data_IF_192411687588
#
_entry.id   IF_192411687588
#
_cell.length_a   1.000
_cell.length_b   1.000
_cell.length_c   1.000
_cell.angle_alpha   90.00
_cell.angle_beta   90.00
_cell.angle_gamma   90.00
#
_symmetry.space_group_name_H-M   'P 1'
#
loop_
_entity.id
_entity.type
_entity.pdbx_description
1 polymer ?
#
# COMPACT_ATOMS: atom_id res chain seq x y z
N UNK A 1 -8.82 -4.52 16.61
CA UNK A 1 -8.90 -4.01 15.05
C UNK A 1 -7.52 -3.54 14.70
N UNK A 2 -6.57 -3.65 14.13
CA UNK A 2 -5.04 -2.66 13.76
C UNK A 2 -5.60 -1.80 12.88
N UNK A 3 -4.45 -0.49 13.42
CA UNK A 3 -4.56 0.71 11.88
C UNK A 3 -4.59 0.53 10.58
N UNK A 4 -3.64 -0.59 10.17
CA UNK A 4 -4.21 -0.94 8.89
C UNK A 4 -5.68 -1.48 8.45
N UNK A 5 -5.91 -2.74 9.26
CA UNK A 5 -7.05 -2.97 9.21
C UNK A 5 -8.30 -1.81 9.00
N UNK A 6 -8.18 -0.89 10.10
CA UNK A 6 -9.15 0.25 9.61
C UNK A 6 -9.25 0.94 8.48
N UNK A 7 -7.73 1.53 8.45
CA UNK A 7 -7.31 2.48 7.15
C UNK A 7 -7.75 1.40 6.33
N UNK A 8 -7.62 0.02 5.72
CA UNK A 8 -8.10 -0.71 4.48
C UNK A 8 -9.81 -0.62 4.64
N UNK A 9 -10.57 -1.18 5.94
CA UNK A 9 -11.75 -0.86 5.90
C UNK A 9 -12.32 0.59 5.09
N UNK A 10 -11.48 1.90 5.75
CA UNK A 10 -12.12 2.78 5.43
C UNK A 10 -12.38 2.87 3.89
N UNK A 11 -10.61 2.93 3.10
CA UNK A 11 -10.53 3.14 1.76
C UNK A 11 -11.55 1.63 1.36
N UNK A 12 -12.01 0.83 1.67
CA UNK A 12 -13.12 0.01 0.66
C UNK A 12 -14.55 0.68 1.14
N UNK A 13 -14.70 1.05 2.04
CA UNK A 13 -16.03 2.05 2.20
C UNK A 13 -16.31 3.27 1.21
N UNK A 14 -14.91 3.82 0.74
CA UNK A 14 -15.31 4.70 -0.34
C UNK A 14 -15.32 4.40 -1.74
N UNK A 15 -14.93 3.17 -2.34
CA UNK A 15 -15.36 2.64 -3.33
C UNK A 15 -16.83 2.99 -3.83
N UNK A 16 -16.70 3.51 -5.06
CA UNK A 16 -18.04 4.39 -5.30
C UNK A 16 -18.55 5.27 -4.75
N UNK A 17 -18.07 5.91 -3.51
CA UNK A 17 -18.28 7.10 -2.86
C UNK A 17 -18.40 8.57 -3.84
N UNK A 18 -18.61 9.54 -3.74
CA UNK A 18 -18.94 10.77 -4.16
C UNK A 18 -17.06 11.24 -4.23
N UNK A 19 -16.87 11.28 -5.50
CA UNK A 19 -15.13 11.63 -5.65
C UNK A 19 -14.89 13.43 -5.17
N UNK A 20 -16.33 14.34 -5.48
CA UNK A 20 -15.76 15.28 -5.61
C UNK A 20 -15.52 15.52 -3.57
N UNK A 21 -16.07 14.70 -2.92
CA UNK A 21 -16.19 15.07 -1.14
C UNK A 21 -14.72 14.42 -0.51
N UNK A 22 -14.67 13.22 -1.36
CA UNK A 22 -13.42 12.26 -0.52
C UNK A 22 -11.99 12.03 -2.01
N UNK A 23 -11.06 12.23 -1.24
CA UNK A 23 -9.89 11.79 -2.09
C UNK A 23 -9.63 10.53 -2.14
N UNK A 24 -10.07 9.35 -1.24
CA UNK A 24 -10.19 8.00 -1.80
C UNK A 24 -11.23 7.64 -3.10
N UNK A 25 -12.08 8.15 -3.18
CA UNK A 25 -13.24 8.16 -3.70
C UNK A 25 -12.48 8.66 -5.35
N UNK A 26 -11.83 9.84 -5.35
CA UNK A 26 -11.27 10.40 -6.15
C UNK A 26 -10.50 9.83 -7.16
N UNK A 27 -9.53 9.04 -6.26
CA UNK A 27 -8.58 8.39 -6.57
C UNK A 27 -8.99 6.91 -6.84
N UNK A 28 -9.68 5.92 -6.63
CA UNK A 28 -10.54 5.14 -6.98
C UNK A 28 -11.44 5.06 -8.12
N UNK A 29 -11.84 6.55 -8.33
CA UNK A 29 -12.47 6.36 -9.80
C UNK A 29 -11.56 6.91 -11.27
N UNK A 30 -10.28 6.95 -10.67
CA UNK A 30 -9.49 7.13 -12.24
C UNK A 30 -9.14 6.38 -12.27
N UNK A 31 -9.46 4.92 -11.70
CA UNK A 31 -9.10 3.70 -12.15
C UNK A 31 -7.58 3.23 -11.73
N UNK A 32 -7.25 1.50 -12.10
CA UNK A 32 -6.29 1.35 -10.77
C UNK A 32 -4.76 1.83 -11.42
N UNK A 33 -4.79 1.95 -12.59
CA UNK A 33 -3.35 2.68 -13.20
C UNK A 33 -3.15 3.76 -12.55
N UNK A 34 -4.25 4.72 -12.27
CA UNK A 34 -3.49 5.75 -11.59
C UNK A 34 -3.46 6.25 -10.13
N UNK A 35 -3.98 4.92 -9.73
CA UNK A 35 -3.81 4.81 -7.90
C UNK A 35 -1.82 3.78 -8.01
N UNK A 36 -1.65 2.89 -8.99
CA UNK A 36 -0.44 2.44 -9.12
C UNK A 36 0.65 3.23 -9.57
N UNK A 37 -0.05 4.56 -10.44
CA UNK A 37 1.44 5.69 -10.47
C UNK A 37 0.98 6.37 -9.14
N UNK A 38 0.75 6.69 -8.68
CA UNK A 38 0.98 7.44 -7.59
C UNK A 38 1.08 6.90 -5.88
N UNK A 39 1.31 5.45 -5.98
CA UNK A 39 1.75 4.39 -4.93
C UNK A 39 3.16 4.57 -5.61
N UNK A 40 3.55 4.55 -7.13
CA UNK A 40 4.92 4.77 -7.24
C UNK A 40 5.62 5.92 -6.84
N UNK A 41 4.89 6.95 -7.18
CA UNK A 41 5.80 8.41 -6.55
C UNK A 41 5.82 8.57 -5.02
N UNK A 42 5.08 8.06 -3.97
CA UNK A 42 5.22 7.56 -3.05
C UNK A 42 6.17 7.33 -2.14
N UNK A 43 6.29 5.85 -3.16
CA UNK A 43 7.33 4.60 -3.13
C UNK A 43 9.30 5.11 -3.23
N UNK A 44 8.71 6.25 -4.47
CA UNK A 44 10.19 6.72 -4.68
C UNK A 44 10.90 7.70 -3.43
N UNK A 45 9.46 8.40 -2.85
CA UNK A 45 9.74 9.78 -1.94
C UNK A 45 10.40 9.20 -0.75
N UNK A 46 9.64 8.23 -0.30
CA UNK A 46 10.47 7.29 0.59
C UNK A 46 11.99 6.90 0.41
N UNK A 47 12.10 6.43 -0.54
CA UNK A 47 13.44 5.65 -1.18
C UNK A 47 14.67 7.47 -0.95
N UNK A 48 14.08 8.21 -1.44
CA UNK A 48 14.88 9.56 -1.19
C UNK A 48 15.02 10.18 0.26
N UNK A 49 14.01 10.25 0.49
CA UNK A 49 14.32 10.49 2.07
C UNK A 49 14.76 9.59 2.93
N UNK A 50 14.82 8.17 2.98
CA UNK A 50 16.03 7.50 3.37
C UNK A 50 16.99 7.28 2.93
N UNK A 51 17.53 7.82 1.39
CA UNK A 51 18.93 7.94 1.20
C UNK A 51 19.39 9.27 2.25
N UNK A 52 18.72 10.42 2.31
CA UNK A 52 19.01 11.36 2.70
C UNK A 52 19.13 11.45 4.48
N UNK A 53 18.70 10.45 4.81
CA UNK A 53 18.87 10.10 6.42
C UNK A 53 17.80 10.50 7.32
N UNK A 54 16.66 10.99 6.61
CA UNK A 54 15.47 12.17 7.54
C UNK A 54 14.53 11.45 7.73
N UNK A 55 14.78 11.05 8.88
CA UNK A 55 13.73 9.92 9.72
C UNK A 55 12.35 10.73 9.59
N UNK A 56 12.19 11.83 10.03
CA UNK A 56 10.82 12.38 9.75
C UNK A 56 9.84 12.42 8.69
N UNK A 57 10.67 12.83 8.09
CA UNK A 57 9.89 12.70 6.32
C UNK A 57 10.26 11.29 5.88
N UNK A 58 10.93 10.53 6.34
CA UNK A 58 10.93 9.15 5.42
C UNK A 58 9.27 8.51 6.45
N UNK A 59 9.06 8.79 7.64
CA UNK A 59 8.25 8.25 8.58
C UNK A 59 6.68 8.41 7.72
N UNK A 60 7.16 9.76 7.33
CA UNK A 60 5.58 10.14 6.65
C UNK A 60 5.51 9.79 5.14
N UNK A 61 6.27 9.99 4.46
CA UNK A 61 6.27 8.93 3.28
C UNK A 61 6.03 7.90 3.35
N UNK A 62 6.43 6.77 4.22
CA UNK A 62 6.27 5.23 4.51
C UNK A 62 4.65 5.45 4.81
N UNK A 63 4.34 6.16 5.64
CA UNK A 63 2.93 6.35 5.76
C UNK A 63 1.76 6.15 4.69
N UNK A 64 2.51 7.23 3.87
CA UNK A 64 2.00 7.13 2.08
C UNK A 64 1.96 6.58 1.35
N UNK A 65 3.15 5.85 1.89
CA UNK A 65 3.26 4.46 0.61
C UNK A 65 2.31 3.27 1.14
N UNK A 66 2.10 2.96 2.77
CA UNK A 66 1.14 2.34 2.93
C UNK A 66 -0.33 2.47 2.75
N UNK A 67 -0.56 3.99 2.85
CA UNK A 67 -2.14 4.20 2.76
C UNK A 67 -2.48 3.84 0.97
N UNK A 68 -1.01 4.59 -0.21
CA UNK A 68 -1.25 4.27 -1.57
C UNK A 68 -1.17 2.85 -1.84
N UNK A 69 -0.50 2.20 -1.17
CA UNK A 69 -0.43 0.29 -1.43
C UNK A 69 -2.23 0.25 -1.52
N UNK A 70 -2.74 0.02 0.00
CA UNK A 70 -4.08 -0.62 -0.21
C UNK A 70 -4.97 0.29 -0.60
N UNK A 71 -5.06 1.58 -1.67
CA UNK A 71 -5.88 2.18 -2.67
C UNK A 71 -5.57 1.39 -3.80
N UNK A 72 -4.37 1.19 -3.97
CA UNK A 72 -3.88 0.86 -5.36
C UNK A 72 -4.33 -1.39 -5.21
N UNK A 73 -4.94 -1.89 -4.12
CA UNK A 73 -5.00 -3.07 -3.89
C UNK A 73 -6.52 -3.34 -4.10
N UNK A 74 -7.47 -1.91 -3.65
CA UNK A 74 -8.36 -1.63 -3.25
C UNK A 74 -9.10 -1.56 -5.05
N UNK A 75 -8.11 -0.62 -5.71
CA UNK A 75 -8.56 -0.99 -7.02
C UNK A 75 -8.59 -1.95 -8.24
N UNK A 76 -7.76 -2.98 -7.53
CA UNK A 76 -7.86 -4.07 -8.36
C UNK A 76 -8.54 -5.48 -7.37
N UNK A 77 -9.40 -4.90 -6.69
CA UNK A 77 -10.25 -5.97 -5.70
C UNK A 77 -9.35 -6.77 -5.29
N UNK A 78 -8.13 -6.36 -4.71
CA UNK A 78 -7.27 -7.42 -3.63
C UNK A 78 -7.42 -6.77 -1.98
N UNK A 79 -7.45 -7.70 -1.26
CA UNK A 79 -7.98 -7.47 0.06
C UNK A 79 -6.35 -7.00 0.81
N UNK A 80 -6.52 -6.59 2.04
CA UNK A 80 -5.16 -6.49 2.92
C UNK A 80 -5.18 -8.08 3.48
N UNK A 81 -6.00 -8.72 3.48
CA UNK A 81 -6.33 -9.95 4.56
C UNK A 81 -5.15 -10.73 3.28
N UNK A 82 -5.49 -10.81 1.90
CA UNK A 82 -4.66 -11.36 1.10
C UNK A 82 -3.48 -11.10 1.08
N UNK A 83 -2.69 -10.24 1.54
CA UNK A 83 -2.10 -9.70 1.25
C UNK A 83 -1.05 -10.14 2.99
N UNK A 84 -1.66 -10.19 4.02
CA UNK A 84 -1.32 -10.61 4.67
C UNK A 84 -1.41 -12.15 5.39
N UNK A 85 -2.18 -13.22 4.30
CA UNK A 85 -1.96 -14.64 4.42
C UNK A 85 -0.92 -14.84 3.57
N UNK A 86 -0.33 -13.97 2.51
CA UNK A 86 0.99 -14.23 1.58
C UNK A 86 2.46 -14.16 2.46
N UNK A 87 2.09 -12.54 3.69
CA UNK A 87 3.18 -12.88 4.38
C UNK A 87 3.42 -13.86 5.16
N UNK A 88 1.91 -14.51 5.99
CA UNK A 88 1.94 -15.64 7.13
C UNK A 88 2.79 -16.70 6.42
N UNK A 89 2.44 -16.93 4.66
CA UNK A 89 2.86 -18.41 4.15
C UNK A 89 4.46 -17.89 4.02
N UNK A 90 5.06 -16.57 3.78
CA UNK A 90 6.35 -16.22 4.03
C UNK A 90 7.37 -16.37 5.29
N UNK A 91 6.09 -16.01 6.26
CA UNK A 91 6.65 -16.31 7.65
C UNK A 91 7.51 -17.68 8.00
N UNK A 92 8.59 -18.02 8.65
CA UNK A 92 9.00 -19.01 8.64
C UNK A 92 9.80 -19.90 7.82
N UNK A 93 10.00 -19.46 6.52
CA UNK A 93 11.12 -19.71 5.41
C UNK A 93 12.03 -18.54 5.16
N UNK A 94 13.48 -18.75 5.95
CA UNK A 94 14.23 -17.67 6.03
C UNK A 94 14.65 -17.02 4.24
N UNK A 95 14.75 -16.14 4.13
CA UNK A 95 14.52 -15.58 2.86
C UNK A 95 16.00 -15.84 1.90
N UNK A 96 16.65 -16.36 2.82
CA UNK A 96 18.11 -16.93 2.22
C UNK A 96 17.35 -18.31 1.31
N UNK A 97 17.14 -19.41 2.21
CA UNK A 97 16.31 -20.38 1.87
C UNK A 97 15.38 -20.48 0.69
N UNK A 98 14.31 -19.50 0.34
CA UNK A 98 13.27 -19.19 -0.38
C UNK A 98 14.24 -18.52 -1.77
N UNK A 99 15.47 -17.70 -1.61
CA UNK A 99 15.80 -17.56 -2.66
C UNK A 99 17.00 -18.45 -3.16
N UNK A 100 17.14 -19.70 -2.41
CA UNK A 100 18.27 -20.42 -2.86
C UNK A 100 17.61 -21.81 -3.63
N UNK A 101 16.19 -21.85 -3.13
CA UNK A 101 14.77 -22.98 -4.14
C UNK A 101 14.65 -22.36 -5.46
N UNK A 102 14.97 -21.06 -5.42
CA UNK A 102 14.46 -20.22 -7.02
C UNK A 102 15.59 -20.38 -8.19
N UNK A 103 16.75 -21.08 -7.49
CA UNK A 103 18.06 -21.28 -8.10
C UNK A 103 18.41 -22.66 -9.38
#
# INVERSE_FOLDING_TARGET
MTPLHRLAATIQSRKGADPENSWTAKLLSKGPEKCAEKFGEEAVEAIIEAVKGDRDRLTAEAADVLYHLLVMLAARDVTLDEVLAELARREGQSGLAEKAARG
#
